data_IF_551797745741
#
_entry.id   IF_551797745741
#
_cell.length_a   1.000
_cell.length_b   1.000
_cell.length_c   1.000
_cell.angle_alpha   90.00
_cell.angle_beta   90.00
_cell.angle_gamma   90.00
#
_symmetry.space_group_name_H-M   'P 1'
#
loop_
_entity.id
_entity.type
_entity.pdbx_description
1 polymer ?
#
# COMPACT_ATOMS: atom_id res chain seq x y z
N UNK A 1 -21.01 30.44 20.24
CA UNK A 1 -21.38 29.47 18.80
C UNK A 1 -20.40 28.75 18.98
N UNK A 2 -20.76 27.13 19.42
CA UNK A 2 -20.21 25.97 18.86
C UNK A 2 -20.33 25.88 17.26
N UNK A 3 -19.21 25.60 15.87
CA UNK A 3 -19.12 25.80 15.55
C UNK A 3 -19.98 24.54 14.93
N UNK A 4 -20.37 23.53 13.44
CA UNK A 4 -20.67 22.41 13.38
C UNK A 4 -19.72 21.76 13.51
N UNK A 5 -19.34 20.53 14.58
CA UNK A 5 -18.75 19.37 15.02
C UNK A 5 -18.68 18.44 13.40
N UNK A 6 -17.27 18.64 13.06
CA UNK A 6 -17.21 18.05 11.97
C UNK A 6 -16.97 16.10 12.21
N UNK A 7 -18.13 15.91 11.18
CA UNK A 7 -18.08 14.32 11.42
C UNK A 7 -16.72 13.57 11.65
N UNK A 8 -16.29 12.45 12.82
CA UNK A 8 -15.14 12.03 12.84
C UNK A 8 -14.71 11.36 11.33
N UNK A 9 -14.80 11.15 10.57
CA UNK A 9 -14.61 10.82 9.07
C UNK A 9 -13.77 12.12 8.99
N UNK A 10 -14.42 13.27 8.58
CA UNK A 10 -13.65 14.07 7.76
C UNK A 10 -12.60 14.63 8.83
N UNK A 11 -12.28 14.51 10.32
CA UNK A 11 -11.38 15.22 11.06
C UNK A 11 -9.96 13.82 11.00
N UNK A 12 -10.25 12.63 10.85
CA UNK A 12 -9.40 11.52 10.36
C UNK A 12 -8.86 12.06 8.54
N UNK A 13 -9.43 12.06 7.82
CA UNK A 13 -9.25 12.40 6.24
C UNK A 13 -8.63 14.01 6.57
N UNK A 14 -8.55 15.13 7.39
CA UNK A 14 -7.80 16.27 7.81
C UNK A 14 -6.52 15.63 8.48
N UNK A 15 -6.62 15.32 9.11
CA UNK A 15 -5.40 15.25 9.77
C UNK A 15 -4.32 14.26 9.45
N UNK A 16 -4.55 12.83 9.01
CA UNK A 16 -3.69 12.01 8.80
C UNK A 16 -3.71 11.55 7.43
N UNK A 17 -4.57 12.04 6.39
CA UNK A 17 -5.02 11.46 5.22
C UNK A 17 -4.89 12.58 4.16
N UNK A 18 -4.16 13.84 4.39
CA UNK A 18 -3.98 15.27 3.53
C UNK A 18 -2.46 15.12 3.62
N UNK A 19 -2.04 16.05 2.69
CA UNK A 19 -0.72 16.44 2.43
C UNK A 19 -0.44 17.78 3.70
N UNK A 20 0.98 17.79 4.64
CA UNK A 20 1.12 18.77 4.94
C UNK A 20 1.62 20.08 4.54
N UNK A 21 1.66 20.21 3.71
CA UNK A 21 2.38 21.21 2.40
C UNK A 21 0.53 21.76 1.50
N UNK A 22 0.27 21.15 1.10
CA UNK A 22 -0.89 21.23 0.11
C UNK A 22 -1.98 21.25 0.60
N UNK A 23 -2.31 20.61 1.64
CA UNK A 23 -3.43 20.48 2.52
C UNK A 23 -4.10 19.08 1.32
N UNK A 24 -4.05 18.98 0.13
CA UNK A 24 -4.77 18.02 -0.30
C UNK A 24 -4.76 16.60 0.31
N UNK A 25 -5.75 15.85 0.13
CA UNK A 25 -5.19 14.28 0.04
C UNK A 25 -4.81 13.42 -0.60
N UNK A 26 -3.95 12.55 0.15
CA UNK A 26 -3.23 11.90 -0.64
C UNK A 26 -3.92 10.90 -1.78
N UNK A 27 -3.11 10.17 -2.59
CA UNK A 27 -3.56 9.29 -3.80
C UNK A 27 -2.41 8.52 -3.94
N UNK A 28 -2.55 7.45 -5.28
CA UNK A 28 -1.54 6.73 -5.58
C UNK A 28 -0.95 7.25 -6.79
N UNK A 29 -0.87 8.63 -7.60
CA UNK A 29 -0.51 9.24 -8.60
C UNK A 29 0.19 9.63 -8.00
N UNK A 30 -0.25 11.33 -8.16
CA UNK A 30 0.43 12.40 -7.93
C UNK A 30 0.20 13.11 -6.71
N UNK A 31 -0.29 12.85 -5.57
CA UNK A 31 -0.59 12.79 -4.36
C UNK A 31 0.11 11.65 -3.55
N UNK A 32 0.92 10.94 -4.01
CA UNK A 32 1.45 9.60 -3.39
C UNK A 32 2.68 10.27 -2.19
N UNK A 33 1.98 9.76 -1.16
CA UNK A 33 2.41 9.75 0.27
C UNK A 33 3.91 9.58 0.80
N UNK A 34 4.77 10.33 0.52
CA UNK A 34 6.31 10.42 1.03
C UNK A 34 6.66 10.33 2.27
N UNK A 35 7.04 9.19 2.91
CA UNK A 35 7.33 9.48 4.22
C UNK A 35 8.93 9.43 4.23
N UNK A 36 8.97 10.62 5.44
CA UNK A 36 10.86 10.91 5.31
C UNK A 36 11.53 10.15 6.57
N UNK A 37 12.40 9.62 5.93
CA UNK A 37 13.41 8.44 7.10
C UNK A 37 13.42 9.04 8.55
N UNK A 38 14.02 10.22 8.06
CA UNK A 38 14.36 11.09 9.91
C UNK A 38 13.47 11.62 10.26
N UNK A 39 12.37 11.66 10.48
CA UNK A 39 10.99 12.27 11.38
C UNK A 39 9.70 11.49 10.60
N UNK A 40 9.51 10.78 10.40
CA UNK A 40 8.18 9.72 9.66
C UNK A 40 7.00 11.04 9.37
N UNK A 41 7.50 12.29 9.09
CA UNK A 41 6.73 13.40 8.48
C UNK A 41 5.99 12.71 6.97
N UNK A 42 4.81 12.87 6.28
CA UNK A 42 4.33 12.58 5.99
C UNK A 42 3.98 13.76 4.27
N UNK A 43 4.20 13.40 3.21
CA UNK A 43 4.31 14.42 2.61
C UNK A 43 3.83 14.14 0.66
N UNK A 44 3.00 15.09 -0.13
CA UNK A 44 2.90 14.88 -1.26
C UNK A 44 4.19 14.50 -1.79
N UNK A 45 4.61 13.80 -3.15
CA UNK A 45 5.55 13.49 -4.03
C UNK A 45 5.65 14.79 -4.43
N UNK A 46 4.82 15.27 -5.31
CA UNK A 46 5.12 16.32 -6.09
C UNK A 46 5.71 17.85 -5.34
N UNK A 47 5.29 17.91 -3.73
CA UNK A 47 5.14 19.07 -2.86
C UNK A 47 6.23 18.65 -2.53
N UNK A 48 6.94 17.28 -1.98
CA UNK A 48 8.25 17.45 -1.54
C UNK A 48 9.59 17.66 -2.68
N UNK A 49 9.23 17.39 -4.26
CA UNK A 49 9.63 17.44 -5.32
C UNK A 49 10.02 19.34 -5.37
N UNK A 50 8.96 19.78 -5.66
CA UNK A 50 8.82 21.44 -5.64
C UNK A 50 9.99 21.70 -4.24
N UNK A 51 9.57 21.29 -2.85
CA UNK A 51 10.20 21.86 -1.67
C UNK A 51 11.76 21.81 -1.62
N UNK A 52 12.03 20.56 -2.34
CA UNK A 52 13.95 19.75 -2.42
C UNK A 52 13.94 20.99 -3.43
N UNK A 53 13.70 21.17 -4.99
CA UNK A 53 14.27 22.16 -5.70
C UNK A 53 14.25 23.47 -5.74
N UNK A 54 13.81 24.05 -4.78
CA UNK A 54 13.39 25.51 -4.16
C UNK A 54 14.63 25.61 -3.10
N UNK A 55 14.83 24.64 -1.91
CA UNK A 55 15.98 24.97 -1.26
C UNK A 55 17.14 24.42 -2.08
N UNK A 56 17.10 24.09 -2.93
CA UNK A 56 18.69 23.78 -3.62
C UNK A 56 19.07 24.96 -4.45
N UNK A 57 18.27 26.09 -4.89
CA UNK A 57 18.17 27.06 -5.32
C UNK A 57 19.05 27.97 -4.58
N UNK A 58 18.98 27.97 -3.69
CA UNK A 58 19.16 29.03 -2.52
C UNK A 58 20.14 28.75 -2.02
N UNK A 59 20.77 27.60 -2.09
CA UNK A 59 21.64 26.84 -1.33
C UNK A 59 23.41 27.04 -2.44
N UNK A 60 22.67 27.47 -3.60
CA UNK A 60 23.80 27.50 -4.65
C UNK A 60 24.58 26.42 -4.98
N UNK A 61 24.17 25.14 -4.33
CA UNK A 61 24.83 23.87 -4.18
C UNK A 61 24.94 22.85 -5.56
N UNK A 62 25.53 22.26 -5.95
CA UNK A 62 24.81 21.62 -7.24
C UNK A 62 25.13 19.79 -6.29
N UNK A 63 24.55 19.63 -5.76
CA UNK A 63 24.19 18.31 -5.14
C UNK A 63 22.98 18.12 -4.65
N UNK A 64 21.98 17.09 -4.92
CA UNK A 64 20.75 16.65 -4.05
C UNK A 64 20.94 16.29 -2.45
N UNK A 65 22.00 16.12 -2.06
CA UNK A 65 22.43 14.31 -1.04
C UNK A 65 21.27 15.28 0.12
N UNK A 66 21.29 16.24 0.29
CA UNK A 66 20.22 16.49 1.20
C UNK A 66 19.03 17.84 1.65
N UNK A 67 18.03 17.35 2.43
CA UNK A 67 17.53 18.62 2.11
C UNK A 67 16.69 19.08 3.92
N UNK A 68 15.86 19.69 4.54
CA UNK A 68 15.64 19.82 5.80
C UNK A 68 13.65 19.62 5.11
N UNK A 69 13.35 19.11 6.55
CA UNK A 69 11.82 18.54 6.65
C UNK A 69 11.11 19.70 6.54
N UNK A 70 9.58 20.40 5.57
CA UNK A 70 9.32 21.28 6.21
C UNK A 70 8.30 21.24 7.83
N UNK A 71 7.77 20.43 8.38
CA UNK A 71 7.04 20.53 9.45
C UNK A 71 8.14 20.80 10.97
N UNK A 72 9.74 19.78 10.51
CA UNK A 72 10.41 19.55 11.58
C UNK A 72 11.78 20.00 11.59
N UNK A 73 11.94 20.68 10.52
CA UNK A 73 13.40 21.09 10.26
C UNK A 73 14.99 20.08 10.36
N UNK A 74 13.63 18.59 10.26
CA UNK A 74 15.29 17.46 10.78
C UNK A 74 16.06 17.63 8.85
N UNK A 75 17.10 17.19 8.85
CA UNK A 75 17.91 16.95 7.88
C UNK A 75 17.22 15.42 7.34
N UNK A 76 16.93 15.28 6.06
CA UNK A 76 16.71 14.44 5.11
C UNK A 76 17.91 13.84 4.41
N UNK A 77 18.43 13.00 4.10
CA UNK A 77 19.26 12.32 2.80
C UNK A 77 18.62 12.07 1.67
N UNK A 78 19.23 12.20 0.47
CA UNK A 78 18.43 11.67 -0.32
C UNK A 78 19.05 10.68 -1.05
N UNK A 79 18.65 9.54 -2.08
CA UNK A 79 19.02 8.30 -2.22
C UNK A 79 19.53 9.09 -3.96
N UNK A 80 20.24 8.21 -5.34
CA UNK A 80 20.35 9.40 -6.14
C UNK A 80 19.14 9.86 -7.22
N UNK A 81 18.24 8.97 -6.87
CA UNK A 81 16.59 8.66 -7.42
C UNK A 81 16.34 10.05 -6.61
N UNK A 82 16.76 10.83 -5.49
CA UNK A 82 15.62 12.32 -5.34
C UNK A 82 14.92 11.60 -4.60
N UNK A 83 13.57 12.91 -4.58
CA UNK A 83 12.47 12.55 -3.85
C UNK A 83 11.29 10.77 -4.53
N UNK A 84 11.39 10.99 -5.87
CA UNK A 84 11.13 9.37 -6.06
C UNK A 84 11.50 7.90 -5.41
N UNK A 85 12.53 8.09 -5.06
CA UNK A 85 13.62 6.92 -4.12
C UNK A 85 12.86 6.77 -2.26
N UNK A 86 12.54 8.29 -1.91
CA UNK A 86 11.61 7.87 -0.38
C UNK A 86 10.70 6.65 -0.52
N UNK A 87 10.28 6.01 0.73
CA UNK A 87 9.24 4.75 1.07
C UNK A 87 8.15 5.77 0.92
N UNK A 88 6.94 4.98 -0.06
CA UNK A 88 5.58 5.19 -0.36
C UNK A 88 4.93 5.11 1.33
N UNK A 89 4.16 5.52 1.72
CA UNK A 89 3.55 5.06 2.89
C UNK A 89 2.19 4.40 2.60
N UNK A 90 1.99 2.92 2.58
CA UNK A 90 1.08 2.24 2.17
C UNK A 90 0.19 2.07 3.26
N UNK A 91 0.26 2.45 4.50
CA UNK A 91 -0.92 2.51 5.38
C UNK A 91 -1.56 3.57 4.79
N UNK A 92 -1.40 4.83 4.96
CA UNK A 92 -1.74 5.81 4.48
C UNK A 92 -2.29 5.78 3.48
N UNK A 93 -2.22 5.34 2.08
CA UNK A 93 -2.79 5.16 1.02
C UNK A 93 -4.30 4.12 1.24
N UNK A 94 -3.86 2.90 2.22
CA UNK A 94 -4.65 2.24 2.45
C UNK A 94 -5.59 2.47 3.34
N UNK A 95 -5.68 4.05 3.96
CA UNK A 95 -6.62 4.23 4.81
C UNK A 95 -7.49 5.33 3.89
N UNK A 96 -6.51 5.72 3.16
CA UNK A 96 -7.12 7.16 1.90
C UNK A 96 -7.95 6.39 1.04
N UNK A 97 -7.89 4.96 0.73
CA UNK A 97 -9.24 4.39 -0.10
C UNK A 97 -10.11 3.69 0.54
N UNK A 98 -10.11 3.63 1.65
CA UNK A 98 -10.58 3.08 2.56
C UNK A 98 -12.22 4.49 3.79
N UNK A 99 -11.42 5.42 3.94
CA UNK A 99 -12.23 6.38 4.50
C UNK A 99 -13.13 7.23 3.61
N UNK A 100 -12.16 7.66 2.34
CA UNK A 100 -13.22 8.41 1.47
C UNK A 100 -13.94 7.52 0.33
N UNK A 101 -13.87 6.21 0.80
CA UNK A 101 -14.96 5.49 -0.03
C UNK A 101 -15.79 5.29 0.59
N UNK A 102 -16.94 6.19 1.43
CA UNK A 102 -18.09 6.66 2.03
C UNK A 102 -19.61 5.07 1.74
N UNK A 103 -18.89 4.31 0.67
CA UNK A 103 -20.42 3.35 0.29
C UNK A 103 -20.04 2.84 -0.83
N UNK A 104 -18.96 1.75 -1.30
CA UNK A 104 -18.54 0.96 -2.52
C UNK A 104 -17.51 0.80 -2.76
N UNK A 105 -17.07 -0.83 -1.94
CA UNK A 105 -16.75 -1.92 -2.58
C UNK A 105 -18.13 -2.09 -3.98
N UNK A 106 -17.91 -1.64 -4.75
CA UNK A 106 -19.17 -1.75 -6.09
C UNK A 106 -17.67 -2.57 -6.77
N UNK A 107 -17.72 -3.97 -6.39
CA UNK A 107 -17.68 -4.90 -7.44
C UNK A 107 -18.07 -4.63 -8.68
N UNK A 108 -17.59 -4.62 -9.77
CA UNK A 108 -18.09 -4.17 -11.01
C UNK A 108 -18.93 -5.44 -11.36
N UNK A 109 -20.20 -4.91 -11.17
CA UNK A 109 -21.19 -5.90 -11.78
C UNK A 109 -21.91 -5.31 -13.03
N UNK A 110 -22.07 -5.24 -14.35
CA UNK A 110 -22.60 -5.04 -15.44
C UNK A 110 -22.52 -5.72 -16.50
N UNK A 111 -23.17 -7.12 -16.69
CA UNK A 111 -24.40 -7.15 -16.14
C UNK A 111 -24.24 -8.83 -16.31
N UNK A 112 -24.76 -9.67 -15.80
CA UNK A 112 -26.88 -9.73 -15.47
C UNK A 112 -26.93 -10.78 -14.92
N UNK A 113 -28.27 -10.59 -14.15
CA UNK A 113 -29.49 -11.18 -13.74
C UNK A 113 -29.12 -12.98 -13.10
N UNK A 114 -29.13 -12.19 -11.29
CA UNK A 114 -30.20 -13.14 -10.66
C UNK A 114 -29.94 -13.29 -9.34
N UNK A 115 -30.57 -12.95 -8.65
CA UNK A 115 -31.40 -13.28 -6.78
C UNK A 115 -30.70 -14.08 -6.23
N UNK A 116 -29.55 -13.69 -4.67
CA UNK A 116 -30.46 -14.83 -3.52
C UNK A 116 -29.76 -13.02 -2.71
N UNK A 117 -31.07 -13.23 -1.43
CA UNK A 117 -30.75 -12.17 -0.75
C UNK A 117 -30.49 -13.04 0.69
N UNK A 118 -29.49 -13.77 0.77
CA UNK A 118 -28.87 -13.97 2.25
C UNK A 118 -27.44 -14.19 2.76
N UNK A 119 -27.13 -13.33 3.21
CA UNK A 119 -25.69 -12.71 3.42
C UNK A 119 -24.47 -13.88 3.46
N UNK A 120 -23.59 -13.86 3.46
CA UNK A 120 -22.32 -14.00 3.94
C UNK A 120 -21.04 -14.48 3.11
N UNK A 121 -19.71 -14.15 3.51
CA UNK A 121 -18.54 -14.53 2.53
C UNK A 121 -18.19 -14.04 1.23
N UNK A 122 -17.90 -13.36 0.67
CA UNK A 122 -17.21 -12.83 -0.40
C UNK A 122 -15.80 -12.81 -0.06
N UNK A 123 -15.53 -13.96 -0.79
CA UNK A 123 -13.50 -14.65 -0.75
C UNK A 123 -13.29 -13.54 -1.66
N UNK A 124 -11.85 -12.76 -1.33
CA UNK A 124 -11.28 -12.04 -1.91
C UNK A 124 -10.61 -12.73 -2.47
N UNK A 125 -10.66 -13.31 -3.78
CA UNK A 125 -9.74 -13.81 -5.30
C UNK A 125 -8.55 -12.99 -5.81
N UNK A 126 -7.57 -13.41 -5.36
CA UNK A 126 -6.49 -12.69 -5.64
C UNK A 126 -5.92 -13.50 -7.29
N UNK A 127 -5.75 -12.21 -8.27
CA UNK A 127 -5.51 -12.76 -9.73
C UNK A 127 -3.83 -12.87 -9.94
N UNK A 128 -3.59 -13.75 -10.88
CA UNK A 128 -2.34 -13.65 -11.28
C UNK A 128 -1.21 -12.79 -11.91
N UNK A 129 -0.55 -12.18 -11.49
CA UNK A 129 0.41 -11.09 -12.03
C UNK A 129 0.84 -11.48 -13.44
N UNK A 130 0.84 -12.62 -13.93
CA UNK A 130 1.11 -13.18 -15.13
C UNK A 130 -0.20 -13.68 -16.19
N UNK A 131 -0.79 -14.39 -15.06
CA UNK A 131 -2.01 -14.79 -15.91
C UNK A 131 -3.48 -13.99 -15.35
N UNK A 132 -3.13 -12.72 -16.09
CA UNK A 132 -4.64 -11.93 -15.62
C UNK A 132 -5.97 -12.45 -15.44
N UNK A 133 -6.19 -13.38 -16.05
CA UNK A 133 -7.82 -14.19 -16.10
C UNK A 133 -7.65 -15.50 -15.27
N UNK A 134 -6.71 -15.88 -14.79
CA UNK A 134 -6.76 -16.81 -13.62
C UNK A 134 -6.27 -16.54 -12.26
N UNK A 135 -6.58 -17.04 -11.66
CA UNK A 135 -6.99 -16.88 -9.90
C UNK A 135 -5.95 -17.86 -9.43
N UNK A 136 -5.29 -17.12 -8.75
CA UNK A 136 -4.16 -17.74 -7.34
C UNK A 136 -4.97 -18.96 -6.04
N UNK A 137 -5.15 -19.76 -6.29
CA UNK A 137 -5.93 -20.84 -6.03
C UNK A 137 -4.71 -21.57 -5.38
N UNK A 138 -3.59 -21.55 -5.42
CA UNK A 138 -2.79 -22.73 -4.71
C UNK A 138 -1.54 -21.84 -3.94
N UNK A 139 -1.27 -22.84 -3.37
CA UNK A 139 0.49 -22.57 -2.97
C UNK A 139 1.41 -22.99 -3.22
N UNK A 140 2.66 -22.83 -3.69
CA UNK A 140 3.73 -23.86 -4.28
C UNK A 140 4.48 -24.21 -3.29
N UNK A 141 4.60 -24.96 -2.35
CA UNK A 141 5.56 -25.41 -1.08
C UNK A 141 6.75 -24.91 -1.42
N UNK A 142 7.27 -25.56 -2.58
CA UNK A 142 8.72 -25.51 -3.22
C UNK A 142 9.33 -23.94 -3.55
N UNK A 143 8.72 -23.11 -3.87
CA UNK A 143 9.25 -21.54 -4.02
C UNK A 143 8.11 -20.59 -3.12
N UNK A 144 7.64 -21.06 -2.20
CA UNK A 144 7.12 -20.34 -1.30
C UNK A 144 6.24 -19.21 -1.76
N UNK A 145 5.21 -19.46 -2.63
CA UNK A 145 4.51 -18.39 -3.74
C UNK A 145 2.95 -18.63 -4.04
N UNK A 146 2.26 -17.96 -4.03
CA UNK A 146 0.98 -18.60 -4.70
C UNK A 146 1.00 -18.39 -6.28
N UNK A 147 0.10 -19.12 -6.41
CA UNK A 147 0.64 -19.52 -7.57
C UNK A 147 -1.21 -20.10 -8.88
N UNK A 148 -1.06 -19.37 -10.20
CA UNK A 148 -2.46 -20.35 -10.41
C UNK A 148 -2.36 -21.36 -11.07
N UNK A 149 -3.83 -22.21 -12.21
CA UNK A 149 -3.43 -23.16 -12.47
C UNK A 149 -2.32 -23.08 -13.76
N UNK A 150 -2.33 -22.16 -14.73
CA UNK A 150 -1.91 -21.84 -15.67
C UNK A 150 -0.04 -21.91 -15.18
N UNK A 151 0.30 -21.23 -14.00
CA UNK A 151 1.53 -21.24 -13.52
C UNK A 151 1.97 -22.48 -13.30
N UNK A 152 1.39 -23.59 -12.38
CA UNK A 152 1.71 -24.75 -12.17
C UNK A 152 1.76 -25.44 -13.32
N UNK A 153 1.03 -25.49 -14.69
CA UNK A 153 1.72 -26.15 -15.87
C UNK A 153 2.51 -25.62 -16.70
N UNK A 154 3.12 -24.41 -16.49
CA UNK A 154 4.20 -23.94 -17.23
C UNK A 154 5.82 -23.86 -16.53
N UNK A 155 5.60 -22.92 -15.47
CA UNK A 155 6.66 -22.49 -14.35
C UNK A 155 6.93 -23.04 -13.01
N UNK A 156 5.79 -24.13 -12.90
CA UNK A 156 6.07 -24.73 -11.31
C UNK A 156 5.53 -26.05 -11.61
N UNK A 157 6.20 -26.78 -13.30
CA UNK A 157 5.75 -28.30 -13.44
C UNK A 157 6.91 -29.12 -12.35
N UNK A 158 5.73 -30.76 -12.09
CA UNK A 158 6.56 -31.36 -11.08
C UNK A 158 6.33 -30.43 -9.61
N UNK A 159 5.94 -29.44 -9.05
CA UNK A 159 6.21 -28.55 -8.05
C UNK A 159 5.30 -28.95 -6.91
N UNK A 160 5.10 -30.00 -5.85
CA UNK A 160 4.16 -29.74 -5.14
C UNK A 160 3.40 -28.66 -4.77
N UNK A 161 2.20 -28.46 -4.97
CA UNK A 161 1.26 -27.33 -5.04
C UNK A 161 0.30 -27.94 -3.64
N UNK A 162 -0.32 -27.18 -2.54
CA UNK A 162 -1.30 -27.27 -1.76
C UNK A 162 -1.92 -26.57 -1.49
N UNK A 163 -3.19 -26.88 -1.58
CA UNK A 163 -4.85 -26.25 -2.18
C UNK A 163 -5.42 -25.59 -1.02
N UNK A 164 -6.05 -24.10 -1.33
CA UNK A 164 -6.74 -22.90 -1.06
C UNK A 164 -5.67 -21.83 -0.12
N UNK A 165 -4.99 -21.31 -1.25
CA UNK A 165 -4.51 -20.02 -0.94
C UNK A 165 -6.13 -19.39 -0.30
N UNK A 166 -6.22 -18.67 0.71
CA UNK A 166 -7.71 -17.79 1.12
C UNK A 166 -8.76 -18.16 2.00
N UNK A 167 -8.54 -19.47 3.20
CA UNK A 167 -9.32 -19.45 3.74
C UNK A 167 -8.31 -18.94 5.24
N UNK A 168 -9.31 -18.21 5.98
CA UNK A 168 -9.12 -17.21 7.02
C UNK A 168 -8.93 -18.77 8.15
N UNK A 169 -8.69 -19.59 8.72
CA UNK A 169 -8.05 -20.65 9.71
C UNK A 169 -7.01 -20.82 10.04
N UNK A 170 -7.42 -20.82 11.70
CA UNK A 170 -5.45 -20.63 12.49
C UNK A 170 -5.02 -22.08 12.11
N UNK A 171 -3.64 -22.02 12.12
CA UNK A 171 -2.97 -22.77 12.18
C UNK A 171 -2.45 -22.06 13.76
N UNK A 172 -2.55 -22.66 14.88
CA UNK A 172 -2.20 -22.63 16.29
C UNK A 172 -0.64 -23.82 15.66
N UNK A 173 0.27 -23.69 16.51
CA UNK A 173 1.06 -24.70 16.58
C UNK A 173 2.27 -24.25 16.56
N UNK A 174 2.77 -23.75 17.58
CA UNK A 174 4.47 -23.77 17.24
C UNK A 174 5.31 -25.19 16.94
N UNK A 175 6.19 -25.07 16.54
CA UNK A 175 7.38 -26.00 16.49
C UNK A 175 8.71 -25.45 16.53
N UNK A 176 9.58 -25.76 18.08
CA UNK A 176 10.41 -25.43 18.29
C UNK A 176 11.93 -25.94 17.62
N UNK A 177 12.59 -24.74 17.24
CA UNK A 177 13.93 -24.99 17.22
C UNK A 177 14.57 -26.16 18.02
N UNK A 178 14.65 -27.34 17.37
CA UNK A 178 15.46 -28.28 17.75
C UNK A 178 16.42 -28.22 17.31
N UNK A 179 17.53 -28.22 17.60
CA UNK A 179 19.29 -28.33 17.50
C UNK A 179 19.11 -29.74 17.17
N UNK A 180 19.52 -30.28 15.70
CA UNK A 180 20.33 -31.54 15.58
C UNK A 180 21.74 -30.99 15.33
N UNK A 181 22.71 -31.44 15.99
CA UNK A 181 23.96 -31.54 15.68
C UNK A 181 24.18 -32.56 14.85
N UNK A 182 25.27 -31.85 13.86
CA UNK A 182 26.28 -33.21 12.83
C UNK A 182 27.34 -32.10 12.58
#
# INVERSE_FOLDING_TARGET
>A
MAGPEKDLQQQIVDDLLTCGICLETFDSKLKKPKSLPSCRHIFCMECLTKHVATEQRRRGQGGWTTFECPTCRKKVNLSPKGVEGLPDDRTVLGLTDKVLNKGAVKLTTRGDENYSKDGITAQVVDKCPKHPRENLRMFCNRCAMPVCAECVENEHDGHSTSGTYGKSGSVCGGLTFEAVVE
#
